data_IF_033783740408
#
_entry.id   IF_033783740408
#
_cell.length_a   1.000
_cell.length_b   1.000
_cell.length_c   1.000
_cell.angle_alpha   90.00
_cell.angle_beta   90.00
_cell.angle_gamma   90.00
#
_symmetry.space_group_name_H-M   'P 1'
#
loop_
_entity.id
_entity.type
_entity.pdbx_description
1 polymer ?
#
# COMPACT_ATOMS: atom_id res chain seq x y z
N UNK A 1 14.74 -0.29 0.64
CA UNK A 1 13.59 -1.17 0.41
C UNK A 1 13.05 -1.14 1.78
N UNK A 2 13.68 -2.25 2.42
CA UNK A 2 13.05 -2.92 4.12
C UNK A 2 12.77 -1.48 5.08
N UNK A 3 13.27 -0.25 4.77
CA UNK A 3 12.55 0.31 5.49
C UNK A 3 11.37 1.42 4.58
N UNK A 4 10.88 1.02 3.74
CA UNK A 4 9.91 1.07 2.44
C UNK A 4 8.48 0.81 3.30
N UNK A 5 9.03 -0.88 3.14
CA UNK A 5 8.21 -1.72 3.43
C UNK A 5 7.41 -1.94 4.92
N UNK A 6 8.39 -1.31 5.90
CA UNK A 6 8.29 -1.31 7.30
C UNK A 6 7.17 0.24 7.36
N UNK A 7 7.72 1.07 6.54
CA UNK A 7 6.46 2.25 6.54
C UNK A 7 5.19 2.11 6.04
N UNK A 8 5.19 1.59 5.12
CA UNK A 8 4.05 1.28 4.48
C UNK A 8 3.08 0.23 5.60
N UNK A 9 3.78 -1.11 5.91
CA UNK A 9 2.95 -1.94 7.26
C UNK A 9 2.61 -1.26 8.55
N UNK A 10 3.47 0.21 8.66
CA UNK A 10 3.27 0.55 9.75
C UNK A 10 1.59 1.98 9.39
N UNK A 11 1.65 2.55 8.29
CA UNK A 11 0.95 3.91 7.95
C UNK A 11 -0.63 2.80 7.44
N UNK A 12 -0.66 2.01 6.42
CA UNK A 12 -1.45 1.26 6.08
C UNK A 12 -1.80 0.27 6.70
N UNK A 13 -3.67 0.69 6.18
CA UNK A 13 -4.69 -0.03 7.22
C UNK A 13 -4.49 -1.58 6.70
N UNK A 14 -3.57 -2.56 6.18
CA UNK A 14 -3.01 -3.52 5.47
C UNK A 14 -4.19 -4.79 6.29
N UNK A 15 -4.41 -4.87 7.44
CA UNK A 15 -4.74 -5.74 8.10
C UNK A 15 -6.02 -5.13 8.78
N UNK A 16 -6.29 -4.26 8.81
CA UNK A 16 -7.92 -3.54 9.36
C UNK A 16 -9.55 -4.33 8.94
N UNK A 17 -9.89 -4.81 9.82
CA UNK A 17 -11.09 -5.43 9.45
C UNK A 17 -12.23 -4.05 8.48
N UNK A 18 -11.85 -2.66 9.16
CA UNK A 18 -12.91 -1.72 8.60
C UNK A 18 -12.26 -1.42 7.10
N UNK A 19 -10.90 -1.57 6.73
CA UNK A 19 -10.63 -1.15 5.11
C UNK A 19 -11.24 -2.04 4.28
N UNK A 20 -12.29 -3.27 4.42
CA UNK A 20 -12.96 -4.46 3.79
C UNK A 20 -14.40 -3.86 3.77
N UNK A 21 -14.69 -2.56 3.97
CA UNK A 21 -16.19 -2.47 3.87
C UNK A 21 -16.51 -1.52 3.17
N UNK A 22 -17.19 -2.42 2.00
CA UNK A 22 -17.64 -1.38 0.55
C UNK A 22 -19.07 -0.29 1.41
N UNK A 23 -18.30 0.86 1.30
CA UNK A 23 -18.71 2.18 1.63
C UNK A 23 -20.31 1.64 1.07
N UNK A 24 -21.41 2.60 2.31
CA UNK A 24 -22.93 2.08 1.46
C UNK A 24 -23.18 2.72 0.21
N UNK A 25 -22.53 3.87 -0.11
CA UNK A 25 -23.25 4.27 -1.66
C UNK A 25 -22.15 4.09 -2.39
N UNK A 26 -21.25 2.80 -2.44
CA UNK A 26 -20.28 2.52 -2.86
C UNK A 26 -19.03 3.94 -3.95
N UNK A 27 -19.40 5.20 -3.40
CA UNK A 27 -18.57 6.41 -3.75
C UNK A 27 -17.54 6.29 -3.91
N UNK A 28 -16.69 5.38 -3.70
CA UNK A 28 -15.43 5.14 -3.18
C UNK A 28 -14.47 5.51 -4.13
N UNK A 29 -13.18 6.71 -3.79
CA UNK A 29 -12.41 6.65 -5.43
C UNK A 29 -11.16 5.99 -4.89
N UNK A 30 -11.49 5.04 -5.82
CA UNK A 30 -10.51 3.53 -6.06
C UNK A 30 -10.95 2.83 -4.61
N UNK A 31 -11.30 1.50 -4.38
CA UNK A 31 -11.65 0.86 -3.30
C UNK A 31 -10.62 0.30 -2.34
N UNK A 32 -10.97 0.81 -1.27
CA UNK A 32 -9.87 0.56 -0.14
C UNK A 32 -9.36 -0.75 -0.19
N UNK A 33 -9.96 -1.75 -0.24
CA UNK A 33 -9.89 -3.34 -0.36
C UNK A 33 -8.90 -3.71 -1.27
N UNK A 34 -8.95 -3.21 -2.56
CA UNK A 34 -8.32 -3.51 -4.06
C UNK A 34 -7.28 -2.82 -3.54
N UNK A 35 -7.02 -1.51 -3.52
CA UNK A 35 -5.45 -0.74 -3.28
C UNK A 35 -5.05 -1.23 -2.05
N UNK A 36 -5.43 -1.84 -1.22
CA UNK A 36 -4.75 -2.90 0.08
C UNK A 36 -4.47 -4.25 -0.53
N UNK A 37 -5.21 -5.10 -0.81
CA UNK A 37 -4.50 -5.98 -1.98
C UNK A 37 -2.99 -5.83 -2.72
N UNK A 38 -3.72 -4.66 -3.63
CA UNK A 38 -2.13 -4.49 -4.48
C UNK A 38 -0.86 -4.04 -3.63
N UNK A 39 -1.26 -3.25 -3.00
CA UNK A 39 0.34 -3.10 -1.69
C UNK A 39 0.30 -4.33 -1.23
N UNK A 40 -0.45 -5.06 -0.57
CA UNK A 40 -0.28 -6.25 0.04
C UNK A 40 0.72 -7.15 -1.13
N UNK A 41 0.48 -7.46 -2.08
CA UNK A 41 0.89 -8.35 -3.21
C UNK A 41 2.65 -7.84 -3.81
N UNK A 42 2.99 -6.33 -3.85
CA UNK A 42 3.90 -5.76 -3.91
C UNK A 42 4.86 -6.02 -2.26
N UNK A 43 4.37 -5.88 -1.50
CA UNK A 43 4.88 -6.17 -0.28
C UNK A 43 5.32 -7.21 -0.81
N UNK A 44 4.69 -8.20 -0.89
CA UNK A 44 5.50 -10.08 -0.57
C UNK A 44 6.67 -9.98 -1.39
N UNK A 45 6.31 -9.52 -2.53
CA UNK A 45 7.37 -9.74 -3.92
C UNK A 45 8.69 -8.95 -2.98
N UNK A 46 8.28 -7.82 -2.88
CA UNK A 46 9.79 -7.13 -2.79
C UNK A 46 10.58 -7.54 -1.09
N UNK A 47 9.56 -7.96 0.01
CA UNK A 47 10.19 -8.82 1.09
C UNK A 47 10.96 -10.08 0.88
N UNK A 48 10.42 -10.95 -0.39
CA UNK A 48 11.16 -11.90 -0.91
C UNK A 48 12.12 -11.79 -1.87
N UNK A 49 12.10 -10.56 -2.57
CA UNK A 49 13.65 -10.33 -3.39
C UNK A 49 14.65 -9.93 -2.50
N UNK A 50 14.89 -9.05 -1.41
CA UNK A 50 14.96 -8.84 0.34
C UNK A 50 15.75 -10.04 0.86
N UNK A 51 14.77 -10.82 0.69
CA UNK A 51 15.20 -12.05 1.80
C UNK A 51 16.02 -13.05 1.32
N UNK A 52 16.36 -12.87 -0.23
CA UNK A 52 17.15 -13.41 -1.23
C UNK A 52 18.21 -12.70 -1.50
N UNK A 53 18.63 -11.59 -0.87
CA UNK A 53 19.56 -10.32 -0.84
C UNK A 53 19.98 -9.99 -2.34
N UNK A 54 18.43 -9.63 -2.75
CA UNK A 54 18.29 -9.28 -4.02
C UNK A 54 17.91 -7.83 -3.88
N UNK A 55 18.36 -6.90 -4.20
CA UNK A 55 18.70 -4.99 -4.02
C UNK A 55 17.19 -4.75 -5.04
N UNK A 56 16.27 -4.27 -5.41
CA UNK A 56 15.79 -3.50 -6.24
C UNK A 56 16.76 -2.27 -6.75
N UNK A 57 16.25 -2.03 -7.98
CA UNK A 57 16.82 -0.77 -8.97
C UNK A 57 16.44 0.24 -8.26
N UNK A 58 16.87 1.90 -8.32
CA UNK A 58 16.75 3.11 -8.20
C UNK A 58 15.24 3.15 -9.13
N UNK A 59 14.75 2.88 -10.24
CA UNK A 59 14.17 3.16 -11.13
C UNK A 59 12.92 2.15 -9.58
N UNK A 60 12.57 1.09 -9.99
CA UNK A 60 12.44 -0.08 -8.88
C UNK A 60 11.90 1.01 -7.99
N UNK A 61 12.41 1.41 -7.23
CA UNK A 61 11.97 2.27 -5.40
C UNK A 61 11.42 3.00 -5.88
N UNK A 62 12.01 3.86 -7.16
CA UNK A 62 10.92 5.19 -7.31
C UNK A 62 9.51 5.30 -7.81
N UNK A 63 9.53 4.13 -8.59
CA UNK A 63 8.13 2.81 -9.02
C UNK A 63 7.41 2.80 -7.88
N UNK A 64 7.85 2.01 -6.83
CA UNK A 64 7.22 1.68 -5.54
C UNK A 64 6.54 2.68 -5.01
N UNK A 65 7.87 3.51 -4.71
CA UNK A 65 7.63 4.39 -3.38
C UNK A 65 6.23 5.61 -4.39
N UNK A 66 5.73 6.24 -5.59
CA UNK A 66 5.26 6.74 -6.57
C UNK A 66 3.83 5.83 -6.40
N UNK A 67 3.73 4.90 -6.15
CA UNK A 67 2.65 3.73 -6.04
C UNK A 67 2.30 4.04 -4.74
N UNK A 68 2.93 3.76 -3.47
CA UNK A 68 2.67 4.25 -2.24
C UNK A 68 2.05 5.34 -1.91
N UNK A 69 2.63 6.86 -2.39
CA UNK A 69 2.19 7.72 -2.44
C UNK A 69 0.67 8.15 -2.89
N UNK A 70 0.86 7.36 -4.57
CA UNK A 70 -0.60 7.67 -4.82
C UNK A 70 -1.81 7.16 -4.04
N UNK A 71 -1.78 5.53 -3.38
CA UNK A 71 -2.50 5.01 -2.84
C UNK A 71 -2.91 5.55 -1.01
N UNK A 72 -2.18 5.80 -0.55
CA UNK A 72 -1.90 6.85 0.15
C UNK A 72 -2.96 8.08 0.04
N UNK A 73 -2.88 8.66 -0.69
CA UNK A 73 -3.57 9.95 -1.38
C UNK A 73 -5.00 9.42 -1.60
N UNK A 74 -5.25 8.30 -2.03
CA UNK A 74 -6.49 7.77 -2.41
C UNK A 74 -7.19 7.67 -0.75
N UNK A 75 -6.21 6.71 0.12
CA UNK A 75 -6.52 6.50 1.53
C UNK A 75 -7.33 7.64 2.34
N UNK A 76 -6.24 8.70 1.81
CA UNK A 76 -7.33 10.27 3.05
C UNK A 76 -7.88 10.55 2.23
N UNK A 77 -8.30 10.56 0.67
CA UNK A 77 -9.83 10.86 0.45
C UNK A 77 -11.30 10.06 1.18
N UNK A 78 -10.47 8.61 1.08
CA UNK A 78 -11.57 8.13 1.57
C UNK A 78 -11.75 7.92 2.60
N UNK A 79 -11.57 8.59 3.81
CA UNK A 79 -11.11 8.94 5.09
C UNK A 79 -10.68 7.75 5.91
N UNK A 80 -9.78 6.91 5.32
CA UNK A 80 -9.16 5.47 6.52
C UNK A 80 -8.14 5.82 7.17
N UNK A 81 -7.17 6.86 6.41
CA UNK A 81 -5.99 7.14 7.36
C UNK A 81 -6.08 8.96 7.50
N UNK A 82 -5.50 9.69 8.54
CA UNK A 82 -5.26 11.01 8.26
C UNK A 82 -4.30 11.41 7.10
N UNK A 83 -4.94 13.05 6.85
CA UNK A 83 -4.33 14.07 5.75
C UNK A 83 -2.36 13.49 6.25
#
# INVERSE_FOLDING_TARGET
>A
MQQIIDAVKAEFPLYQPDTFKCGPDNTCIGCPKKLMELVDTDLCYWQYQIDRGIPPSFDELNRFGKMCKNIRRALVRNGRIPA
#
